data_IF_521369445600
#
_entry.id   IF_521369445600
#
_cell.length_a   1.000
_cell.length_b   1.000
_cell.length_c   1.000
_cell.angle_alpha   90.00
_cell.angle_beta   90.00
_cell.angle_gamma   90.00
#
_symmetry.space_group_name_H-M   'P 1'
#
loop_
_entity.id
_entity.type
_entity.pdbx_description
1 polymer ?
#
# COMPACT_ATOMS: atom_id res chain seq x y z
N UNK A 1 24.53 16.47 12.04
CA UNK A 1 23.79 15.83 10.67
C UNK A 1 22.43 16.13 11.80
N UNK A 2 21.32 17.28 11.66
CA UNK A 2 20.11 17.15 11.65
C UNK A 2 19.45 16.60 10.95
N UNK A 3 18.28 15.13 11.51
CA UNK A 3 17.25 14.40 10.87
C UNK A 3 16.39 15.41 10.74
N UNK A 4 15.71 15.94 9.62
CA UNK A 4 14.11 16.73 9.72
C UNK A 4 13.20 15.75 10.52
N UNK A 5 12.39 15.89 10.85
CA UNK A 5 11.46 15.37 11.43
C UNK A 5 10.52 15.21 10.11
N UNK A 6 10.87 13.80 9.47
CA UNK A 6 9.89 13.07 8.87
C UNK A 6 8.54 13.73 9.56
N UNK A 7 7.72 14.14 9.01
CA UNK A 7 6.25 14.20 8.69
C UNK A 7 6.07 13.81 7.44
N UNK A 8 6.21 12.91 6.97
CA UNK A 8 6.23 12.39 5.66
C UNK A 8 5.92 10.73 6.60
N UNK A 9 4.56 10.68 6.71
CA UNK A 9 4.16 9.69 6.65
C UNK A 9 4.19 8.37 5.85
N UNK A 10 5.20 7.51 6.63
CA UNK A 10 5.70 6.53 5.65
C UNK A 10 4.28 5.72 5.49
N UNK A 11 4.40 5.34 3.71
CA UNK A 11 4.13 4.61 3.04
C UNK A 11 4.97 3.52 2.02
N UNK A 12 4.54 2.40 2.52
CA UNK A 12 5.11 0.92 2.30
C UNK A 12 4.26 0.28 1.35
N UNK A 13 5.06 0.34 -0.14
CA UNK A 13 4.07 -0.11 -1.31
C UNK A 13 4.84 -1.75 -1.36
N UNK A 14 3.97 -2.44 -2.01
CA UNK A 14 4.50 -3.97 -2.13
C UNK A 14 3.62 -4.18 -3.41
N UNK A 15 4.53 -5.27 -3.83
CA UNK A 15 4.28 -5.58 -5.36
C UNK A 15 4.34 -6.89 -5.68
N UNK A 16 3.32 -7.30 -6.66
CA UNK A 16 3.40 -8.49 -6.92
C UNK A 16 4.81 -8.84 -8.26
N UNK A 17 4.50 -10.26 -8.71
CA UNK A 17 5.52 -10.78 -9.41
C UNK A 17 5.61 -10.07 -10.52
N UNK A 18 4.31 -9.29 -11.16
CA UNK A 18 4.05 -8.42 -12.56
C UNK A 18 4.96 -7.20 -12.37
N UNK A 19 5.21 -6.60 -11.01
CA UNK A 19 5.28 -5.41 -10.43
C UNK A 19 3.84 -4.37 -10.28
N UNK A 20 3.07 -5.27 -10.60
CA UNK A 20 1.83 -4.63 -9.66
C UNK A 20 1.75 -4.19 -8.44
N UNK A 21 1.52 -3.04 -7.95
CA UNK A 21 0.63 -2.52 -6.68
C UNK A 21 0.03 -3.80 -5.64
N UNK A 22 0.41 -4.60 -4.86
CA UNK A 22 -0.65 -5.47 -3.66
C UNK A 22 -1.10 -5.06 -2.67
N UNK A 23 -0.22 -4.20 -2.27
CA UNK A 23 -0.42 -3.61 -0.79
C UNK A 23 0.12 -2.34 -0.42
N UNK A 24 -0.65 -1.49 0.42
CA UNK A 24 -0.12 -0.23 0.12
C UNK A 24 -0.26 0.15 1.55
N UNK A 25 0.79 -0.04 2.54
CA UNK A 25 0.48 0.59 4.07
C UNK A 25 0.82 1.77 4.20
N UNK A 26 -0.21 2.89 4.89
CA UNK A 26 0.27 3.97 5.28
C UNK A 26 0.59 4.05 6.94
N UNK A 27 1.23 5.17 7.56
CA UNK A 27 1.78 4.91 8.74
C UNK A 27 0.63 5.84 9.56
N UNK A 28 -0.53 6.21 9.33
CA UNK A 28 -1.49 5.91 10.23
C UNK A 28 -2.40 4.90 10.29
N UNK A 29 -2.17 3.85 10.35
CA UNK A 29 -2.62 2.66 10.32
C UNK A 29 -3.32 2.10 9.19
N UNK A 30 -4.00 2.82 8.23
CA UNK A 30 -4.60 2.17 6.56
C UNK A 30 -3.85 1.51 6.08
N UNK A 31 -4.52 0.41 5.50
CA UNK A 31 -3.83 -0.44 4.80
C UNK A 31 -5.14 -0.47 3.70
N UNK A 32 -4.45 -0.58 2.81
CA UNK A 32 -5.17 -1.03 1.23
C UNK A 32 -4.52 -2.06 0.35
N UNK A 33 -5.36 -2.93 0.18
CA UNK A 33 -5.08 -4.46 -0.57
C UNK A 33 -5.38 -4.29 -1.75
N UNK A 34 -5.08 -4.60 -2.81
CA UNK A 34 -5.22 -4.78 -3.96
C UNK A 34 -4.92 -6.20 -4.77
N UNK A 35 -6.46 -7.05 -4.93
CA UNK A 35 -6.22 -8.20 -5.64
C UNK A 35 -6.36 -8.59 -7.11
N UNK A 36 -5.72 -9.04 -8.19
CA UNK A 36 -5.85 -8.79 -9.28
C UNK A 36 -5.91 -10.68 -10.02
N UNK A 37 -6.59 -10.56 -11.38
CA UNK A 37 -6.96 -12.09 -11.82
C UNK A 37 -5.65 -12.32 -12.52
N UNK A 38 -5.40 -13.25 -13.54
CA UNK A 38 -4.43 -13.68 -14.26
C UNK A 38 -4.40 -13.16 -15.77
N UNK A 39 -5.15 -12.26 -15.61
CA UNK A 39 -5.50 -11.50 -17.17
C UNK A 39 -4.78 -9.47 -16.63
N UNK A 40 -4.31 -9.86 -15.59
CA UNK A 40 -4.11 -8.20 -15.66
C UNK A 40 -4.85 -7.61 -14.62
N UNK A 41 -6.37 -7.52 -14.27
CA UNK A 41 -7.24 -6.95 -14.44
C UNK A 41 -7.51 -6.80 -12.24
N UNK A 42 -7.69 -5.65 -12.10
CA UNK A 42 -7.66 -5.37 -10.38
C UNK A 42 -9.61 -5.93 -10.13
N UNK A 43 -9.46 -6.93 -9.41
CA UNK A 43 -10.39 -7.86 -8.97
C UNK A 43 -11.18 -6.96 -8.07
N UNK A 44 -10.41 -7.11 -6.76
CA UNK A 44 -10.79 -5.97 -5.69
C UNK A 44 -9.76 -5.35 -4.90
N UNK A 45 -10.78 -4.38 -3.95
CA UNK A 45 -9.83 -3.19 -3.35
C UNK A 45 -10.08 -3.64 -1.70
N UNK A 46 -9.63 -3.89 -0.91
CA UNK A 46 -9.87 -4.53 -0.07
C UNK A 46 -9.28 -2.79 0.83
N UNK A 47 -9.91 -1.81 2.10
CA UNK A 47 -9.03 -0.99 2.48
C UNK A 47 -9.26 -1.12 4.19
N UNK A 48 -8.17 -1.48 4.92
CA UNK A 48 -8.68 -1.49 6.45
C UNK A 48 -8.23 -0.74 6.72
N UNK A 49 -8.79 0.80 7.64
CA UNK A 49 -8.26 1.36 7.83
C UNK A 49 -9.06 1.99 9.82
N UNK A 50 -8.00 1.70 10.45
CA UNK A 50 -8.03 2.67 11.85
C UNK A 50 -9.31 3.86 11.98
N UNK A 51 -10.21 2.93 12.74
CA UNK A 51 -11.21 3.54 12.71
C UNK A 51 -10.84 4.89 13.88
#
# INVERSE_FOLDING_TARGET
>A
MVAAPALAGSVTYTYDTLGRVKTVTYSNGVVITYTYDAAGNRTSVVTAGAS
#
